data_IF_264639832853
#
_entry.id   IF_264639832853
#
_cell.length_a   1.000
_cell.length_b   1.000
_cell.length_c   1.000
_cell.angle_alpha   90.00
_cell.angle_beta   90.00
_cell.angle_gamma   90.00
#
_symmetry.space_group_name_H-M   'P 1'
#
loop_
_entity.id
_entity.type
_entity.pdbx_description
1 polymer ?
#
# COMPACT_ATOMS: atom_id res chain seq x y z
N UNK A 1 30.08 0.88 -28.01
CA UNK A 1 30.00 2.43 -27.55
C UNK A 1 31.32 2.58 -26.45
N UNK A 2 31.40 1.90 -25.27
CA UNK A 2 32.37 1.89 -24.32
C UNK A 2 33.42 1.18 -24.51
N UNK A 3 33.21 0.00 -24.62
CA UNK A 3 33.95 -1.00 -25.26
C UNK A 3 35.16 -0.13 -26.54
N UNK A 4 34.70 0.21 -27.64
CA UNK A 4 35.09 0.39 -28.77
C UNK A 4 35.94 1.86 -28.67
N UNK A 5 35.41 2.72 -27.28
CA UNK A 5 36.71 3.99 -26.81
C UNK A 5 37.86 3.08 -25.89
N UNK A 6 38.45 2.17 -26.03
CA UNK A 6 39.22 1.54 -25.25
C UNK A 6 39.05 2.20 -23.68
N UNK A 7 37.02 1.64 -23.08
CA UNK A 7 37.04 1.66 -21.72
C UNK A 7 37.01 3.11 -21.32
N UNK A 8 37.32 4.17 -22.04
CA UNK A 8 37.38 5.52 -22.08
C UNK A 8 36.09 6.53 -21.23
N UNK A 9 35.76 6.61 -20.25
CA UNK A 9 34.62 7.08 -19.55
C UNK A 9 33.96 8.94 -19.98
N UNK A 10 35.64 9.34 -20.03
CA UNK A 10 35.33 10.72 -20.46
C UNK A 10 35.14 11.06 -22.12
N UNK A 11 35.75 10.14 -22.79
CA UNK A 11 34.97 10.11 -24.43
C UNK A 11 33.64 9.87 -23.96
N UNK A 12 33.70 8.62 -23.72
CA UNK A 12 32.36 7.90 -24.43
C UNK A 12 31.12 9.19 -23.78
N UNK A 13 31.15 9.75 -22.71
CA UNK A 13 30.90 10.43 -22.05
C UNK A 13 30.54 11.85 -22.92
N UNK A 14 31.56 12.61 -23.63
CA UNK A 14 31.83 13.81 -24.53
C UNK A 14 30.94 13.48 -25.76
N UNK A 15 30.70 12.03 -26.41
CA UNK A 15 30.26 11.49 -27.82
C UNK A 15 28.91 11.28 -27.76
N UNK A 16 28.50 11.18 -26.26
CA UNK A 16 27.11 10.66 -25.77
C UNK A 16 25.94 11.95 -25.32
N UNK A 17 27.20 13.38 -24.98
CA UNK A 17 26.68 14.27 -24.65
C UNK A 17 26.15 14.12 -23.13
N UNK A 18 26.44 13.01 -22.39
CA UNK A 18 25.84 12.79 -21.14
C UNK A 18 27.08 12.79 -19.94
N UNK A 19 26.21 13.35 -18.49
CA UNK A 19 27.67 13.17 -17.37
C UNK A 19 27.97 11.95 -17.51
N UNK A 20 29.56 12.42 -17.01
CA UNK A 20 30.63 10.77 -16.64
C UNK A 20 30.21 10.02 -15.71
N UNK A 21 29.16 10.72 -14.83
CA UNK A 21 28.40 9.90 -13.67
C UNK A 21 27.41 8.47 -14.15
N UNK A 22 26.74 9.57 -15.25
CA UNK A 22 25.75 8.96 -16.02
C UNK A 22 26.09 7.41 -16.38
N UNK A 23 27.43 7.88 -17.26
CA UNK A 23 28.41 6.94 -18.11
C UNK A 23 28.41 5.37 -17.06
N UNK A 24 29.49 5.94 -15.89
CA UNK A 24 29.68 5.33 -15.16
C UNK A 24 28.56 4.07 -13.88
N UNK A 25 27.54 5.35 -14.17
CA UNK A 25 26.26 4.22 -13.33
C UNK A 25 25.50 3.32 -14.85
N UNK A 26 26.31 3.31 -15.68
CA UNK A 26 24.83 2.59 -16.55
C UNK A 26 26.46 1.10 -16.95
N UNK A 27 27.97 1.15 -16.69
CA UNK A 27 28.73 0.40 -16.36
C UNK A 27 28.60 -0.45 -15.39
N UNK A 28 28.65 0.31 -14.03
CA UNK A 28 29.16 -0.13 -12.78
C UNK A 28 27.52 -0.50 -12.11
N UNK A 29 26.65 0.08 -12.36
CA UNK A 29 25.25 0.03 -11.57
C UNK A 29 24.30 0.13 -12.47
N UNK A 30 23.21 0.02 -11.46
CA UNK A 30 21.91 -0.04 -12.09
C UNK A 30 21.63 1.41 -12.34
N UNK A 31 21.02 1.36 -14.18
CA UNK A 31 20.51 2.05 -14.88
C UNK A 31 19.03 2.68 -14.21
N UNK A 32 17.87 2.15 -13.18
CA UNK A 32 16.86 2.38 -12.69
C UNK A 32 16.97 3.78 -11.48
N UNK A 33 15.66 3.85 -11.38
CA UNK A 33 15.67 5.41 -10.82
C UNK A 33 15.84 4.30 -8.63
N UNK A 34 16.64 4.83 -7.70
CA UNK A 34 16.74 4.09 -6.43
C UNK A 34 15.96 5.06 -5.76
N UNK A 35 15.44 4.18 -4.68
CA UNK A 35 14.57 5.10 -4.15
C UNK A 35 14.83 6.18 -3.21
N UNK A 36 13.35 7.18 -3.44
CA UNK A 36 13.46 8.44 -3.08
C UNK A 36 13.17 8.08 -1.38
N UNK A 37 13.29 6.91 -0.77
CA UNK A 37 12.36 6.77 0.56
C UNK A 37 13.13 6.81 1.80
N UNK A 38 13.12 7.71 2.54
CA UNK A 38 13.74 8.02 3.76
C UNK A 38 14.30 6.70 4.44
N UNK A 39 15.41 6.44 4.40
CA UNK A 39 16.00 5.32 5.44
C UNK A 39 15.92 5.31 6.78
N UNK A 40 15.46 5.85 7.76
CA UNK A 40 15.74 6.13 8.96
C UNK A 40 14.08 7.14 8.97
N UNK A 41 13.50 6.83 9.83
CA UNK A 41 12.20 7.84 11.20
C UNK A 41 12.87 7.63 12.07
N UNK A 42 13.26 9.15 12.92
CA UNK A 42 13.62 9.45 14.12
C UNK A 42 12.27 8.73 15.38
N UNK A 43 11.31 9.71 15.08
CA UNK A 43 10.44 9.13 15.79
C UNK A 43 9.71 7.97 15.57
N UNK A 44 9.82 6.64 15.32
CA UNK A 44 9.66 5.43 14.96
C UNK A 44 9.14 5.09 15.98
N UNK A 45 7.63 4.17 15.99
CA UNK A 45 7.72 2.97 17.20
C UNK A 45 8.44 2.12 17.45
N UNK A 46 8.68 1.89 18.73
CA UNK A 46 9.23 0.46 18.74
C UNK A 46 8.90 -0.95 18.45
N UNK A 47 9.76 -1.52 17.71
CA UNK A 47 9.69 -2.54 16.66
C UNK A 47 8.86 -3.61 16.81
N UNK A 48 8.47 -4.05 18.44
CA UNK A 48 7.45 -4.68 18.79
C UNK A 48 6.30 -4.23 18.56
N UNK A 49 6.04 -3.10 19.33
CA UNK A 49 4.42 -2.40 19.22
C UNK A 49 4.18 -2.21 17.76
N UNK A 50 4.60 -2.12 16.47
CA UNK A 50 4.84 -2.35 15.48
C UNK A 50 4.51 -3.21 14.61
N UNK A 51 5.20 -4.52 15.23
CA UNK A 51 4.71 -5.94 14.62
C UNK A 51 3.55 -5.96 15.41
N UNK A 52 3.22 -6.02 17.01
CA UNK A 52 1.90 -6.30 17.52
C UNK A 52 0.40 -5.43 16.58
N UNK A 53 1.10 -4.23 16.08
CA UNK A 53 -0.09 -3.57 15.41
C UNK A 53 -0.50 -4.29 13.51
N UNK A 54 0.80 -4.45 13.29
CA UNK A 54 0.75 -5.38 12.39
C UNK A 54 -0.04 -6.98 12.29
N UNK A 55 0.26 -7.77 13.48
CA UNK A 55 -0.74 -9.17 13.18
C UNK A 55 -1.65 -8.83 14.02
N UNK A 56 -2.13 -8.06 15.03
CA UNK A 56 -3.82 -7.20 15.14
C UNK A 56 -4.46 -6.84 14.22
N UNK A 57 -3.91 -6.21 12.95
CA UNK A 57 -5.00 -5.68 11.67
C UNK A 57 -4.77 -6.74 10.78
N UNK A 58 -3.69 -7.86 10.26
CA UNK A 58 -4.42 -9.02 10.09
C UNK A 58 -5.42 -10.14 10.71
N UNK A 59 -4.53 -10.31 12.20
CA UNK A 59 -6.56 -11.08 12.16
C UNK A 59 -7.43 -10.78 12.18
N UNK A 60 -7.74 -9.20 12.96
CA UNK A 60 -9.48 -8.93 12.72
C UNK A 60 -9.65 -8.24 11.32
N UNK A 61 -8.59 -7.65 9.86
CA UNK A 61 -8.60 -7.16 9.19
C UNK A 61 -9.35 -5.77 9.35
N UNK A 62 -9.25 -5.31 10.54
CA UNK A 62 -9.26 -3.57 10.84
C UNK A 62 -8.40 -2.99 10.09
N UNK A 63 -8.79 -1.91 9.63
CA UNK A 63 -8.26 -0.25 9.49
C UNK A 63 -7.77 0.32 10.55
N UNK A 64 -7.10 1.48 10.33
CA UNK A 64 -5.92 2.23 11.55
C UNK A 64 -7.30 2.72 12.36
N UNK A 65 -8.63 3.16 12.08
CA UNK A 65 -9.51 3.95 12.81
C UNK A 65 -10.22 2.54 13.41
N UNK A 66 -10.50 1.67 13.21
CA UNK A 66 -11.50 0.60 13.96
C UNK A 66 -10.14 -0.37 14.55
N UNK A 67 -8.85 -0.20 14.16
CA UNK A 67 -8.14 -0.57 14.94
C UNK A 67 -7.30 0.02 16.31
N UNK A 68 -7.48 1.45 15.67
CA UNK A 68 -7.46 2.67 17.19
C UNK A 68 -8.25 1.69 18.46
N UNK A 69 -9.42 1.78 18.17
CA UNK A 69 -10.66 2.17 18.89
C UNK A 69 -10.39 0.24 19.47
N UNK A 70 -10.07 -0.69 19.22
CA UNK A 70 -9.97 -2.14 19.14
C UNK A 70 -8.54 -2.07 20.23
N UNK A 71 -7.48 -1.48 19.78
CA UNK A 71 -6.41 -1.14 20.70
C UNK A 71 -7.05 -1.12 22.09
N UNK A 72 -7.45 0.22 22.05
CA UNK A 72 -7.67 0.83 23.07
C UNK A 72 -8.71 0.27 23.97
N UNK A 73 -9.55 -0.72 23.31
CA UNK A 73 -11.00 -1.30 24.33
C UNK A 73 -10.17 -2.73 24.37
N UNK A 74 -9.47 -3.38 24.07
CA UNK A 74 -8.99 -4.84 24.41
C UNK A 74 -7.63 -4.60 25.35
N UNK A 75 -6.88 -3.76 25.06
CA UNK A 75 -5.24 -3.75 25.76
C UNK A 75 -4.92 -2.62 26.15
N UNK A 76 -6.14 -1.18 26.06
CA UNK A 76 -5.52 -0.03 27.23
C UNK A 76 -4.90 0.82 26.49
N UNK A 77 -4.10 0.56 25.19
CA UNK A 77 -3.49 0.81 24.41
C UNK A 77 -3.82 2.22 23.73
N UNK A 78 -3.76 3.44 24.06
CA UNK A 78 -4.03 4.80 23.10
C UNK A 78 -3.15 5.17 22.26
N UNK A 79 -3.11 4.63 20.99
CA UNK A 79 -2.53 5.18 19.53
C UNK A 79 -3.24 6.36 18.63
N UNK A 80 -2.46 7.16 18.24
CA UNK A 80 -3.48 7.66 17.34
C UNK A 80 -3.69 7.20 15.72
N UNK A 81 -4.72 7.48 15.13
CA UNK A 81 -5.21 7.05 13.83
C UNK A 81 -3.94 7.03 13.04
N UNK A 82 -2.94 8.07 12.84
CA UNK A 82 -2.44 8.37 11.77
C UNK A 82 -1.30 7.88 12.07
N UNK A 83 -0.80 7.55 13.35
CA UNK A 83 0.27 6.52 13.82
C UNK A 83 0.14 4.98 13.25
N UNK A 84 -1.08 4.66 13.42
CA UNK A 84 -2.13 3.21 12.98
C UNK A 84 -1.31 3.52 11.31
N UNK A 85 -2.14 4.32 10.83
CA UNK A 85 -2.08 4.41 9.37
C UNK A 85 -0.65 4.81 8.61
N UNK A 86 0.22 4.97 9.53
CA UNK A 86 1.63 5.54 8.80
C UNK A 86 2.32 3.81 9.03
N UNK A 87 1.99 3.21 10.15
CA UNK A 87 3.05 1.64 10.43
C UNK A 87 2.16 0.68 9.39
N UNK A 88 0.80 0.76 8.96
CA UNK A 88 0.11 0.05 7.91
C UNK A 88 0.53 -0.08 6.32
N UNK A 89 0.72 1.29 6.52
CA UNK A 89 1.44 1.81 4.89
C UNK A 89 3.10 1.54 5.05
N UNK A 90 3.66 2.06 5.57
CA UNK A 90 5.44 1.47 5.69
C UNK A 90 5.43 0.18 5.17
N UNK A 91 4.33 -1.12 6.28
CA UNK A 91 4.77 -2.08 6.12
C UNK A 91 3.80 -2.84 4.76
N UNK A 92 3.28 -1.94 4.25
CA UNK A 92 2.45 -2.70 3.34
C UNK A 92 1.37 -3.70 3.54
N UNK A 93 0.94 -3.47 4.38
CA UNK A 93 -0.21 -4.03 5.01
C UNK A 93 -1.52 -3.80 4.34
N UNK A 94 -1.70 -5.01 3.46
CA UNK A 94 -3.03 -5.24 2.51
C UNK A 94 -4.59 -4.78 2.44
N UNK A 95 -4.79 -3.88 1.99
CA UNK A 95 -6.45 -3.27 2.33
C UNK A 95 -7.95 -4.47 1.55
N UNK A 96 -8.41 -4.92 3.10
CA UNK A 96 -9.32 -6.18 2.84
C UNK A 96 -10.24 -5.29 1.66
N UNK A 97 -10.42 -5.26 0.63
CA UNK A 97 -11.14 -4.80 -0.23
C UNK A 97 -12.11 -5.78 -0.33
N UNK A 98 -13.78 -4.95 0.41
CA UNK A 98 -14.95 -5.94 0.23
C UNK A 98 -15.55 -5.35 -1.29
N UNK A 99 -15.00 -6.29 -2.47
CA UNK A 99 -15.86 -6.66 -3.64
C UNK A 99 -16.79 -7.80 -3.17
N UNK A 100 -17.71 -7.88 -3.01
CA UNK A 100 -18.98 -8.85 -2.82
C UNK A 100 -18.61 -8.94 -4.17
N UNK A 101 -19.25 -9.97 -4.92
CA UNK A 101 -19.79 -10.26 -5.94
C UNK A 101 -21.07 -10.14 -5.87
N UNK A 102 -21.57 -8.49 -6.97
CA UNK A 102 -23.02 -8.61 -6.73
C UNK A 102 -23.52 -9.61 -8.13
N UNK A 103 -24.58 -10.54 -7.63
CA UNK A 103 -24.88 -10.92 -8.50
C UNK A 103 -26.25 -10.27 -9.10
N UNK A 104 -25.57 -10.09 -10.89
CA UNK A 104 -26.59 -9.24 -11.61
C UNK A 104 -27.69 -9.98 -11.68
N UNK A 105 -28.90 -9.30 -11.50
CA UNK A 105 -30.10 -10.57 -11.31
C UNK A 105 -30.16 -10.44 -13.20
N UNK A 106 -30.59 -11.46 -13.75
CA UNK A 106 -31.32 -11.75 -15.10
C UNK A 106 -32.65 -11.01 -15.29
N UNK A 107 -33.07 -10.08 -15.29
CA UNK A 107 -34.24 -9.37 -15.25
C UNK A 107 -35.11 -10.04 -16.57
N UNK A 108 -34.54 -10.75 -17.27
CA UNK A 108 -35.15 -11.15 -18.70
C UNK A 108 -35.38 -12.24 -18.13
N UNK A 109 -35.16 -13.54 -17.87
CA UNK A 109 -35.25 -14.92 -17.44
C UNK A 109 -36.59 -14.71 -16.41
N UNK A 110 -36.47 -13.54 -15.86
CA UNK A 110 -37.84 -13.58 -14.48
C UNK A 110 -38.98 -14.15 -15.35
N UNK A 111 -40.19 -14.48 -14.94
CA UNK A 111 -41.38 -14.71 -15.28
C UNK A 111 -41.93 -13.39 -14.69
N UNK A 112 -43.28 -12.66 -15.13
CA UNK A 112 -44.25 -11.84 -14.55
C UNK A 112 -44.58 -12.45 -13.36
N UNK A 113 -44.49 -11.70 -11.90
CA UNK A 113 -45.08 -12.36 -10.63
C UNK A 113 -44.74 -13.42 -10.37
N UNK A 114 -43.63 -14.44 -10.62
CA UNK A 114 -43.11 -15.06 -9.70
C UNK A 114 -42.14 -14.57 -8.89
N UNK A 115 -41.42 -13.78 -8.87
CA UNK A 115 -40.52 -13.23 -7.77
C UNK A 115 -40.81 -11.58 -7.08
N UNK A 116 -41.26 -11.54 -5.83
CA UNK A 116 -41.90 -10.24 -5.47
C UNK A 116 -40.62 -9.87 -4.60
N UNK A 117 -40.19 -8.68 -4.53
CA UNK A 117 -39.22 -7.58 -3.88
C UNK A 117 -40.14 -6.63 -2.93
N UNK A 118 -40.10 -7.37 -1.31
CA UNK A 118 -40.60 -6.77 -0.61
C UNK A 118 -40.18 -5.57 -0.07
N UNK A 119 -40.28 -4.34 0.08
CA UNK A 119 -39.35 -2.83 0.69
C UNK A 119 -40.28 -3.07 2.06
N UNK A 120 -39.48 -2.87 3.04
CA UNK A 120 -39.84 -2.19 4.18
C UNK A 120 -39.46 -0.61 4.62
N UNK A 121 -40.44 -0.36 5.52
CA UNK A 121 -40.30 0.98 6.17
C UNK A 121 -40.81 1.00 6.88
N UNK A 122 -39.45 0.97 8.27
CA UNK A 122 -39.68 1.29 9.56
C UNK A 122 -40.55 2.52 9.65
N UNK A 123 -41.78 3.05 10.08
CA UNK A 123 -42.42 4.10 10.72
C UNK A 123 -41.92 3.84 11.96
N UNK A 124 -41.41 5.61 12.39
CA UNK A 124 -41.51 5.28 14.00
C UNK A 124 -42.68 5.99 14.52
N UNK A 125 -42.83 5.69 15.95
CA UNK A 125 -43.93 6.22 16.71
C UNK A 125 -43.64 7.35 17.35
#
# INVERSE_FOLDING_TARGET
MFENNKKNVSRTAKILGVSRHTVRRAIYGPLEDKSRKPKTCPRKLFSELENFIIEESKRTGFRYRRLSLYLFRKYGIKISENTIKSVLKRNAVPRKTKKGERSLYDYEALIPFSEFQLDTKHLAQ
#
